data_IF_882047535785
#
_entry.id   IF_882047535785
#
_cell.length_a   1.000
_cell.length_b   1.000
_cell.length_c   1.000
_cell.angle_alpha   90.00
_cell.angle_beta   90.00
_cell.angle_gamma   90.00
#
_symmetry.space_group_name_H-M   'P 1'
#
loop_
_entity.id
_entity.type
_entity.pdbx_description
1 polymer ?
#
# COMPACT_ATOMS: atom_id res chain seq x y z
N UNK A 1 26.10 -14.69 8.49
CA UNK A 1 24.98 -13.99 8.24
C UNK A 1 25.19 -13.45 6.73
N UNK A 2 24.37 -13.32 5.85
CA UNK A 2 23.75 -12.52 4.53
C UNK A 2 22.65 -12.08 4.55
N UNK A 3 22.51 -10.87 4.30
CA UNK A 3 21.17 -9.97 4.07
C UNK A 3 21.15 -9.58 2.84
N UNK A 4 20.34 -10.03 2.08
CA UNK A 4 19.80 -9.13 0.48
C UNK A 4 17.87 -9.23 0.49
N UNK A 5 17.75 -8.19 -0.11
CA UNK A 5 16.33 -7.97 -0.95
C UNK A 5 15.78 -9.31 -1.72
N UNK A 6 14.56 -9.16 -1.83
CA UNK A 6 14.46 -10.45 -2.75
C UNK A 6 14.47 -10.22 -3.60
N UNK A 7 14.25 -9.44 -4.54
CA UNK A 7 14.70 -9.23 -5.86
C UNK A 7 16.32 -9.25 -6.23
N UNK A 8 16.79 -9.00 -5.60
CA UNK A 8 18.86 -9.87 -5.87
C UNK A 8 18.89 -10.65 -5.89
N UNK A 9 17.82 -11.68 -4.90
CA UNK A 9 17.81 -12.82 -4.52
C UNK A 9 19.12 -14.05 -5.45
N UNK A 10 18.34 -13.41 -7.14
CA UNK A 10 18.96 -14.29 -8.26
C UNK A 10 20.65 -13.89 -8.21
N UNK A 11 21.07 -12.97 -7.69
CA UNK A 11 22.90 -12.51 -7.54
C UNK A 11 23.22 -14.23 -6.52
N UNK A 12 23.00 -14.81 -5.69
CA UNK A 12 23.90 -15.41 -4.45
C UNK A 12 23.98 -16.69 -5.60
N UNK A 13 25.10 -16.75 -5.46
CA UNK A 13 26.00 -18.12 -6.23
C UNK A 13 25.73 -19.25 -5.83
N UNK A 14 25.70 -19.18 -4.20
CA UNK A 14 25.82 -20.69 -3.27
C UNK A 14 24.40 -20.89 -2.51
N UNK A 15 24.30 -22.27 -2.17
CA UNK A 15 23.35 -22.26 -1.14
C UNK A 15 23.00 -23.05 0.26
N UNK A 16 25.05 -23.05 0.08
CA UNK A 16 25.70 -23.62 1.77
C UNK A 16 25.04 -22.53 2.84
N UNK A 17 23.31 -22.79 3.27
CA UNK A 17 23.20 -22.33 4.63
C UNK A 17 22.42 -22.97 5.30
N UNK A 18 22.65 -22.72 6.46
CA UNK A 18 21.62 -23.49 8.09
C UNK A 18 20.63 -23.05 8.55
N UNK A 19 20.15 -21.80 8.13
CA UNK A 19 19.12 -21.59 8.21
C UNK A 19 18.47 -20.21 7.19
N UNK A 20 17.36 -20.24 7.12
CA UNK A 20 16.28 -18.89 6.07
C UNK A 20 15.68 -18.21 6.53
N UNK A 21 15.29 -16.87 6.36
CA UNK A 21 14.64 -15.86 7.34
C UNK A 21 14.57 -15.48 6.51
N UNK A 22 12.95 -15.33 6.17
CA UNK A 22 12.53 -14.68 5.18
C UNK A 22 11.19 -13.46 5.58
N UNK A 23 11.84 -12.19 5.84
CA UNK A 23 11.19 -11.11 6.17
C UNK A 23 10.33 -10.78 5.02
N UNK A 24 8.81 -10.03 5.52
CA UNK A 24 8.02 -9.66 4.78
C UNK A 24 7.74 -10.79 4.13
N UNK A 25 7.31 -11.75 4.08
CA UNK A 25 7.16 -13.37 4.04
C UNK A 25 5.50 -13.43 2.87
N UNK A 26 4.48 -12.60 3.08
CA UNK A 26 3.29 -12.27 2.59
C UNK A 26 3.83 -12.30 1.63
N UNK A 27 4.81 -11.69 0.66
CA UNK A 27 4.91 -11.28 -0.58
C UNK A 27 5.51 -12.35 -1.11
N UNK A 28 5.45 -13.60 -0.76
CA UNK A 28 5.59 -14.89 -1.28
C UNK A 28 4.21 -15.88 -1.46
N UNK A 29 3.15 -14.89 -1.36
CA UNK A 29 1.53 -15.69 -1.14
C UNK A 29 0.79 -15.43 -2.48
N UNK A 30 1.17 -15.15 -3.67
CA UNK A 30 0.81 -15.04 -4.37
C UNK A 30 -0.20 -16.13 -4.54
N UNK A 31 -1.04 -16.23 -5.60
CA UNK A 31 -2.14 -17.17 -5.69
C UNK A 31 -3.32 -16.55 -7.11
N UNK A 32 -3.32 -17.59 -8.21
CA UNK A 32 -3.05 -19.04 -7.76
C UNK A 32 -1.90 -19.60 -8.11
N UNK A 33 -0.76 -18.72 -8.98
CA UNK A 33 0.30 -18.84 -9.55
C UNK A 33 1.15 -18.05 -8.86
N UNK A 34 2.11 -19.00 -7.99
CA UNK A 34 3.60 -18.44 -7.29
C UNK A 34 4.28 -17.57 -8.26
N UNK A 35 4.94 -16.51 -7.46
CA UNK A 35 5.53 -15.65 -8.23
C UNK A 35 7.33 -16.01 -8.36
N UNK A 36 7.86 -15.56 -9.48
CA UNK A 36 9.06 -15.40 -9.68
C UNK A 36 9.88 -15.76 -8.75
N UNK A 37 10.03 -15.52 -7.75
CA UNK A 37 10.93 -14.97 -5.94
C UNK A 37 10.77 -16.23 -5.53
N UNK A 38 9.15 -16.58 -5.38
CA UNK A 38 8.41 -17.33 -4.57
C UNK A 38 9.20 -18.80 -5.19
N UNK A 39 9.07 -18.90 -6.69
CA UNK A 39 9.65 -20.08 -7.28
C UNK A 39 11.34 -20.20 -6.98
N UNK A 40 11.79 -19.35 -7.28
CA UNK A 40 13.45 -19.56 -6.89
C UNK A 40 14.20 -19.62 -5.74
N UNK A 41 13.39 -18.90 -4.31
CA UNK A 41 13.51 -19.68 -3.39
C UNK A 41 12.75 -20.85 -2.86
N UNK A 42 11.92 -21.39 -3.32
CA UNK A 42 11.67 -23.17 -3.76
C UNK A 42 12.51 -23.73 -3.91
N UNK A 43 12.76 -23.55 -5.19
CA UNK A 43 14.11 -24.15 -5.63
C UNK A 43 15.63 -24.52 -5.19
N UNK A 44 15.72 -23.43 -4.73
CA UNK A 44 17.33 -22.80 -3.96
C UNK A 44 17.11 -23.55 -2.78
N UNK A 45 16.29 -23.26 -2.05
CA UNK A 45 16.17 -23.26 -0.34
C UNK A 45 15.47 -24.59 0.02
N UNK A 46 14.46 -25.00 -0.67
CA UNK A 46 13.16 -25.57 -0.11
C UNK A 46 13.92 -26.56 0.38
N UNK A 47 15.07 -27.14 0.98
CA UNK A 47 15.78 -28.37 1.76
C UNK A 47 15.90 -27.99 2.76
N UNK A 48 15.99 -26.24 2.96
CA UNK A 48 16.75 -25.75 4.51
C UNK A 48 15.60 -25.48 5.61
N UNK A 49 15.86 -25.70 6.78
CA UNK A 49 15.05 -24.85 8.03
C UNK A 49 15.22 -23.45 7.09
N UNK A 50 13.35 -23.48 7.72
CA UNK A 50 13.21 -21.55 7.19
C UNK A 50 12.08 -20.94 8.45
N UNK A 51 11.91 -19.90 8.83
CA UNK A 51 12.04 -19.12 9.77
C UNK A 51 10.51 -17.97 8.55
N UNK A 52 9.75 -17.55 8.65
CA UNK A 52 8.84 -17.10 7.73
C UNK A 52 8.55 -15.47 9.06
N UNK A 53 8.64 -14.46 8.81
CA UNK A 53 7.93 -13.30 9.55
C UNK A 53 7.52 -12.48 8.30
N UNK A 54 6.51 -11.84 8.99
CA UNK A 54 5.02 -10.97 8.52
C UNK A 54 4.15 -10.46 9.43
N UNK A 55 4.34 -9.14 9.57
CA UNK A 55 2.99 -8.31 9.96
C UNK A 55 1.82 -8.53 9.57
N UNK A 56 1.42 -8.67 8.35
CA UNK A 56 0.18 -9.20 7.54
C UNK A 56 0.51 -10.16 7.03
N UNK A 57 0.22 -11.69 7.03
CA UNK A 57 0.28 -13.37 6.77
C UNK A 57 -0.16 -13.38 5.33
N UNK A 58 -1.48 -12.57 5.60
CA UNK A 58 -2.64 -12.65 4.42
C UNK A 58 -3.63 -11.57 4.15
N UNK A 59 -2.61 -10.55 3.39
CA UNK A 59 -3.53 -9.25 3.33
C UNK A 59 -4.77 -9.43 2.20
N UNK A 60 -4.95 -10.14 1.36
CA UNK A 60 -5.68 -10.31 0.33
C UNK A 60 -6.40 -11.48 0.61
N UNK A 61 -6.01 -12.46 1.05
CA UNK A 61 -6.83 -13.73 1.24
C UNK A 61 -6.05 -14.70 2.01
N UNK A 62 -6.59 -15.52 2.86
CA UNK A 62 -6.37 -17.31 3.10
C UNK A 62 -5.65 -17.98 2.37
N UNK A 63 -6.06 -18.13 0.68
CA UNK A 63 -5.37 -18.71 -0.30
C UNK A 63 -3.78 -18.36 -0.24
N UNK A 64 -3.41 -17.06 0.28
CA UNK A 64 -1.91 -16.93 0.23
C UNK A 64 -1.21 -17.70 0.97
N UNK A 65 -2.04 -18.76 2.43
CA UNK A 65 -0.98 -19.52 2.95
C UNK A 65 -0.54 -20.67 2.04
N UNK A 66 -1.17 -21.08 1.27
CA UNK A 66 -0.54 -22.01 0.43
C UNK A 66 0.71 -21.93 -0.21
N UNK A 67 1.24 -20.87 -1.05
CA UNK A 67 2.58 -20.55 -1.74
C UNK A 67 3.45 -19.97 -0.61
N UNK A 68 3.24 -19.67 0.60
CA UNK A 68 4.04 -19.08 1.87
C UNK A 68 4.42 -20.35 2.53
N UNK A 69 4.05 -21.47 1.83
CA UNK A 69 4.22 -22.78 2.92
C UNK A 69 4.73 -23.61 1.59
N UNK A 70 4.66 -23.71 0.99
CA UNK A 70 4.73 -24.12 -0.34
C UNK A 70 6.07 -24.06 -0.79
N UNK A 71 7.13 -23.05 -0.63
CA UNK A 71 8.62 -22.89 -0.87
C UNK A 71 9.15 -23.93 0.09
N UNK A 72 8.75 -24.58 1.12
CA UNK A 72 9.42 -25.67 1.84
C UNK A 72 9.05 -27.01 1.78
N UNK A 73 10.14 -28.17 1.75
CA UNK A 73 9.58 -28.89 2.05
C UNK A 73 9.26 -29.26 3.33
N UNK A 74 8.63 -28.97 4.08
CA UNK A 74 8.58 -29.00 5.49
C UNK A 74 6.73 -28.85 5.43
N UNK A 75 6.18 -28.32 4.42
CA UNK A 75 5.23 -27.52 4.47
C UNK A 75 3.81 -28.57 4.93
N UNK A 76 2.99 -28.00 5.71
CA UNK A 76 1.97 -28.84 5.90
C UNK A 76 0.71 -29.22 5.30
N UNK A 77 0.80 -28.41 3.78
CA UNK A 77 0.45 -28.42 2.32
C UNK A 77 0.71 -30.06 1.37
N UNK A 78 1.72 -31.01 1.94
CA UNK A 78 2.50 -31.94 1.41
C UNK A 78 1.96 -33.20 0.16
N UNK A 79 0.92 -33.09 0.45
CA UNK A 79 -0.24 -33.90 -0.08
C UNK A 79 -1.14 -33.31 -1.28
N UNK A 80 -0.66 -32.15 -1.52
CA UNK A 80 -1.42 -31.08 -2.43
C UNK A 80 -0.39 -31.00 -3.81
N UNK A 81 -0.47 -31.66 -4.73
CA UNK A 81 0.49 -31.37 -5.97
C UNK A 81 0.84 -30.09 -6.02
N UNK A 82 -0.41 -29.27 -6.36
CA UNK A 82 -0.21 -27.98 -6.83
C UNK A 82 -1.91 -26.81 -5.65
N UNK A 83 -1.76 -25.76 -6.05
CA UNK A 83 -2.33 -24.71 -5.91
C UNK A 83 -3.60 -25.39 -5.89
N UNK A 84 -3.85 -25.80 -7.19
CA UNK A 84 -5.22 -25.94 -7.68
C UNK A 84 -6.04 -27.30 -7.49
N UNK A 85 -5.08 -27.93 -6.70
CA UNK A 85 -5.83 -29.52 -6.32
C UNK A 85 -5.93 -28.77 -4.55
N UNK A 86 -4.97 -28.34 -3.65
CA UNK A 86 -5.49 -27.91 -2.76
C UNK A 86 -6.52 -26.63 -2.55
N UNK A 87 -6.73 -25.74 -3.29
CA UNK A 87 -7.94 -25.25 -3.74
C UNK A 87 -9.32 -25.99 -3.76
N UNK A 88 -9.38 -26.94 -3.91
CA UNK A 88 -10.64 -27.98 -4.06
C UNK A 88 -11.38 -28.13 -2.80
N UNK A 89 -10.27 -27.95 -1.79
CA UNK A 89 -10.82 -28.88 -0.43
C UNK A 89 -10.41 -27.01 0.71
N UNK A 90 -9.83 -26.13 0.10
CA UNK A 90 -9.58 -25.14 1.39
C UNK A 90 -10.10 -23.64 0.66
N UNK A 91 -11.07 -23.73 -0.73
CA UNK A 91 -11.46 -22.22 -1.70
C UNK A 91 -13.04 -22.63 -2.12
N UNK A 92 -13.48 -21.80 -1.53
CA UNK A 92 -15.10 -21.55 -1.57
C UNK A 92 -14.69 -21.12 -3.75
N UNK A 93 -14.51 -21.77 -4.79
CA UNK A 93 -14.05 -21.41 -6.11
C UNK A 93 -15.41 -20.54 -6.48
N UNK A 94 -14.90 -19.53 -6.65
CA UNK A 94 -16.45 -18.41 -7.77
C UNK A 94 -15.35 -18.36 -8.54
N UNK A 95 -16.88 -17.94 -9.48
CA UNK A 95 -16.41 -17.64 -10.87
C UNK A 95 -16.33 -15.73 -11.37
N UNK A 96 -15.85 -15.08 -11.66
CA UNK A 96 -16.32 -14.24 -12.01
C UNK A 96 -15.76 -13.18 -13.87
N UNK A 97 -16.74 -12.55 -13.94
CA UNK A 97 -16.44 -12.31 -15.22
C UNK A 97 -15.16 -10.79 -15.70
N UNK A 98 -14.24 -10.87 -16.30
CA UNK A 98 -13.41 -9.63 -16.37
C UNK A 98 -13.60 -9.17 -18.05
N UNK A 99 -14.56 -8.25 -18.02
CA UNK A 99 -15.09 -7.89 -19.69
C UNK A 99 -15.76 -9.30 -20.45
N UNK A 100 -14.97 -9.65 -21.04
CA UNK A 100 -16.05 -10.87 -21.64
C UNK A 100 -15.47 -12.39 -21.48
N UNK A 101 -14.45 -12.41 -20.71
CA UNK A 101 -13.71 -13.26 -20.09
C UNK A 101 -14.29 -13.82 -18.84
N UNK A 102 -14.65 -15.61 -18.21
CA UNK A 102 -14.61 -15.70 -16.99
C UNK A 102 -13.80 -16.72 -16.81
N UNK A 103 -13.28 -16.03 -15.27
CA UNK A 103 -11.89 -16.39 -15.10
C UNK A 103 -12.45 -16.95 -13.42
N UNK A 104 -11.94 -17.79 -12.76
CA UNK A 104 -11.74 -18.78 -11.10
C UNK A 104 -11.00 -17.63 -10.83
N UNK A 105 -12.20 -16.85 -9.27
CA UNK A 105 -11.66 -16.34 -8.20
C UNK A 105 -11.25 -17.42 -7.03
N UNK A 106 -10.28 -17.47 -6.89
CA UNK A 106 -9.58 -18.15 -5.64
C UNK A 106 -9.45 -17.41 -4.36
N UNK A 107 -9.85 -16.14 -4.01
CA UNK A 107 -9.85 -15.38 -2.82
C UNK A 107 -10.57 -15.68 -1.27
N UNK A 108 -11.63 -16.70 -2.12
CA UNK A 108 -13.16 -17.13 -0.90
C UNK A 108 -12.37 -18.22 -0.29
N UNK A 109 -11.25 -18.21 0.66
CA UNK A 109 -10.78 -19.15 1.13
C UNK A 109 -11.45 -19.81 2.42
N UNK A 110 -11.43 -20.82 3.21
CA UNK A 110 -11.91 -21.61 4.15
C UNK A 110 -11.23 -21.56 5.40
N UNK A 111 -10.90 -19.86 6.27
CA UNK A 111 -10.28 -19.74 6.96
C UNK A 111 -10.12 -21.14 8.28
N UNK A 112 -11.17 -21.44 8.82
CA UNK A 112 -11.09 -22.20 9.78
C UNK A 112 -10.53 -23.61 9.32
N UNK A 113 -10.40 -23.87 8.17
CA UNK A 113 -9.69 -25.16 7.93
C UNK A 113 -8.47 -25.44 7.85
N UNK A 114 -8.20 -23.74 7.12
CA UNK A 114 -6.78 -23.67 7.11
C UNK A 114 -6.14 -23.65 8.48
N UNK A 115 -6.81 -22.88 9.07
CA UNK A 115 -6.12 -22.18 10.52
C UNK A 115 -5.68 -24.23 11.24
N UNK A 116 -6.96 -24.72 11.10
CA UNK A 116 -6.25 -26.13 11.73
C UNK A 116 -5.52 -26.85 11.14
N UNK A 117 -4.92 -26.68 10.25
CA UNK A 117 -3.74 -27.38 9.62
C UNK A 117 -2.46 -26.34 10.29
N UNK A 118 -2.85 -24.93 10.00
CA UNK A 118 -1.57 -23.97 10.23
C UNK A 118 -1.30 -23.51 11.41
N UNK A 119 -2.13 -24.00 12.37
CA UNK A 119 -1.86 -23.08 13.91
C UNK A 119 -0.66 -23.88 14.59
N UNK A 120 -0.29 -24.68 14.55
CA UNK A 120 0.64 -25.67 15.19
C UNK A 120 2.32 -25.35 14.38
N UNK A 121 2.28 -24.64 13.50
CA UNK A 121 3.42 -23.81 12.50
C UNK A 121 3.71 -22.24 12.62
N UNK A 122 2.28 -21.58 13.71
CA UNK A 122 2.33 -20.34 13.31
C UNK A 122 2.77 -19.52 14.89
N UNK A 123 3.51 -19.03 14.91
CA UNK A 123 3.31 -18.09 16.23
C UNK A 123 3.04 -16.75 16.03
N UNK A 124 1.92 -16.54 16.82
CA UNK A 124 1.35 -14.81 16.45
C UNK A 124 0.80 -14.25 17.37
N UNK A 125 1.35 -12.90 17.78
CA UNK A 125 1.37 -12.39 18.87
C UNK A 125 0.37 -11.08 18.15
N UNK A 126 -0.49 -10.48 18.73
CA UNK A 126 -1.07 -9.01 18.89
C UNK A 126 0.00 -7.82 19.32
N UNK A 127 -0.36 -6.65 19.17
CA UNK A 127 0.30 -5.35 19.16
C UNK A 127 0.29 -5.43 21.05
N UNK A 128 -1.09 -5.63 20.84
CA UNK A 128 -1.29 -5.56 22.81
C UNK A 128 -0.74 -7.12 23.53
N UNK A 129 -0.75 -7.66 23.19
CA UNK A 129 0.04 -8.88 23.78
C UNK A 129 1.83 -8.60 23.63
N UNK A 130 2.30 -7.87 22.86
CA UNK A 130 3.82 -7.54 22.24
C UNK A 130 3.61 -6.57 23.40
N UNK A 131 3.26 -5.77 24.38
CA UNK A 131 2.99 -4.50 25.18
C UNK A 131 2.99 -3.31 24.34
N UNK A 132 2.43 -2.87 23.15
CA UNK A 132 1.92 -1.93 22.63
C UNK A 132 0.67 -2.15 22.77
N UNK A 133 0.25 -0.85 23.71
CA UNK A 133 -1.44 -0.08 24.06
C UNK A 133 -1.40 0.78 23.38
N UNK A 134 -0.99 1.35 22.00
CA UNK A 134 -1.63 2.33 21.94
C UNK A 134 -2.18 2.92 20.56
N UNK A 135 -2.98 3.60 21.29
CA UNK A 135 -4.93 3.77 20.80
C UNK A 135 -4.24 4.66 19.13
N UNK A 136 -4.87 4.24 18.11
CA UNK A 136 -5.04 5.20 17.03
C UNK A 136 -5.73 5.95 16.52
N UNK A 137 -6.02 6.60 16.55
CA UNK A 137 -6.99 7.62 16.13
C UNK A 137 -6.82 8.67 15.06
N UNK A 138 -7.79 7.83 14.19
CA UNK A 138 -8.33 8.60 12.59
C UNK A 138 -8.95 9.48 12.24
N UNK A 139 -8.14 10.47 11.78
CA UNK A 139 -8.95 12.00 11.54
C UNK A 139 -9.32 12.41 10.17
N UNK A 140 -10.62 12.31 9.53
CA UNK A 140 -10.29 12.81 7.90
C UNK A 140 -10.49 14.32 7.87
N UNK A 141 -9.25 14.96 7.45
CA UNK A 141 -9.88 16.14 7.40
C UNK A 141 -9.96 16.80 5.65
N UNK A 142 -11.07 17.37 5.60
CA UNK A 142 -12.03 17.84 4.09
C UNK A 142 -11.18 18.62 3.34
N UNK A 143 -10.51 19.01 2.27
CA UNK A 143 -10.09 20.34 2.06
C UNK A 143 -10.96 20.82 0.76
N UNK A 144 -11.66 21.55 0.60
CA UNK A 144 -11.92 22.16 -0.91
C UNK A 144 -10.83 23.21 -1.15
N UNK A 145 -11.00 22.61 -2.94
CA UNK A 145 -9.49 22.52 -3.51
C UNK A 145 -10.16 24.00 -4.63
N UNK A 146 -9.47 24.70 -5.12
CA UNK A 146 -9.42 25.66 -5.84
C UNK A 146 -10.23 24.84 -7.40
N UNK A 147 -11.20 26.13 -8.22
CA UNK A 147 -11.74 25.73 -8.70
C UNK A 147 -11.40 25.47 -10.21
N UNK A 148 -10.20 25.37 -10.00
CA UNK A 148 -9.46 25.17 -11.43
C UNK A 148 -9.21 23.45 -11.70
N UNK A 149 -8.91 23.08 -9.96
CA UNK A 149 -8.92 21.36 -10.01
C UNK A 149 -10.27 20.81 -10.44
N UNK A 150 -11.59 21.58 -9.78
CA UNK A 150 -12.79 21.01 -10.03
C UNK A 150 -13.12 21.07 -11.10
N UNK A 151 -12.63 22.27 -12.37
CA UNK A 151 -13.20 21.97 -13.66
C UNK A 151 -12.32 21.40 -14.74
N UNK A 152 -11.09 21.35 -14.21
CA UNK A 152 -10.51 20.05 -14.75
C UNK A 152 -11.09 18.94 -14.59
N UNK A 153 -11.41 18.14 -13.39
CA UNK A 153 -11.78 16.80 -13.31
C UNK A 153 -13.20 17.13 -13.65
N UNK A 154 -14.20 18.14 -14.21
CA UNK A 154 -15.19 17.62 -14.04
C UNK A 154 -15.20 17.06 -16.08
N UNK A 155 -14.00 18.06 -16.29
CA UNK A 155 -14.36 18.20 -18.15
C UNK A 155 -13.11 16.33 -18.68
N UNK A 156 -12.63 16.30 -17.72
CA UNK A 156 -11.46 15.10 -17.85
C UNK A 156 -12.64 13.63 -17.61
N UNK A 157 -13.56 14.34 -17.14
CA UNK A 157 -15.23 12.90 -16.29
C UNK A 157 -15.92 12.67 -17.73
N UNK A 158 -16.28 14.19 -18.64
CA UNK A 158 -16.84 14.30 -19.70
C UNK A 158 -16.31 14.04 -20.86
N UNK A 159 -14.64 14.26 -21.08
CA UNK A 159 -14.54 14.53 -22.22
C UNK A 159 -13.69 13.76 -22.65
N UNK A 160 -12.68 12.86 -21.10
CA UNK A 160 -11.73 12.23 -21.19
C UNK A 160 -10.58 13.24 -21.40
N UNK A 161 -10.44 14.15 -21.95
CA UNK A 161 -10.01 15.18 -21.94
C UNK A 161 -9.75 16.49 -22.03
N UNK A 162 -8.70 17.35 -21.25
CA UNK A 162 -8.68 18.72 -20.95
C UNK A 162 -7.56 19.12 -21.84
N UNK A 163 -7.80 20.49 -22.62
CA UNK A 163 -7.00 21.45 -22.97
C UNK A 163 -7.15 22.25 -22.54
N UNK A 164 -5.56 22.59 -22.16
CA UNK A 164 -4.94 23.74 -21.86
C UNK A 164 -4.46 25.15 -22.50
N UNK A 165 -3.63 26.01 -22.18
CA UNK A 165 -3.07 26.95 -23.02
C UNK A 165 -1.86 26.38 -23.86
N UNK A 166 -1.03 25.46 -23.36
CA UNK A 166 0.16 24.73 -23.56
C UNK A 166 0.24 23.56 -23.78
N UNK A 167 -0.25 22.67 -22.91
CA UNK A 167 -0.75 21.38 -22.49
C UNK A 167 -1.84 20.51 -22.41
N UNK A 168 -2.23 19.24 -22.84
CA UNK A 168 -2.81 18.40 -22.89
C UNK A 168 -2.92 17.04 -21.75
N UNK A 169 -4.21 17.18 -20.93
CA UNK A 169 -4.46 16.04 -19.86
C UNK A 169 -5.38 15.09 -20.70
N UNK A 170 -4.80 13.57 -21.08
CA UNK A 170 -5.20 12.72 -21.88
C UNK A 170 -5.69 11.89 -20.31
N UNK A 171 -7.23 11.52 -20.47
CA UNK A 171 -7.56 10.56 -19.50
C UNK A 171 -8.55 8.90 -20.59
N UNK A 172 -7.83 8.98 -21.65
CA UNK A 172 -8.78 7.87 -22.61
C UNK A 172 -8.69 6.30 -22.01
N UNK A 173 -8.66 6.05 -20.94
CA UNK A 173 -8.90 4.56 -20.32
C UNK A 173 -9.39 5.15 -19.07
N UNK A 174 -10.25 4.06 -18.72
CA UNK A 174 -10.62 4.13 -17.00
C UNK A 174 -9.21 3.82 -16.05
N UNK A 175 -8.31 3.37 -16.68
CA UNK A 175 -6.78 3.35 -15.35
C UNK A 175 -6.39 4.74 -15.24
N UNK A 176 -6.51 5.44 -16.82
CA UNK A 176 -5.83 7.04 -16.92
C UNK A 176 -6.69 8.15 -15.95
N UNK A 177 -7.82 8.09 -16.31
CA UNK A 177 -8.93 8.68 -15.86
C UNK A 177 -9.00 8.44 -14.42
N UNK A 178 -8.84 7.51 -13.70
CA UNK A 178 -8.69 7.13 -12.40
C UNK A 178 -7.43 7.68 -11.86
N UNK A 179 -6.27 7.81 -12.55
CA UNK A 179 -4.67 8.04 -11.88
C UNK A 179 -4.79 9.54 -12.38
N UNK A 180 -5.43 10.32 -13.41
CA UNK A 180 -5.54 11.78 -13.15
C UNK A 180 -6.14 12.24 -12.68
N UNK A 181 -7.58 11.62 -12.22
CA UNK A 181 -8.56 12.36 -10.92
C UNK A 181 -7.73 12.33 -9.59
N UNK A 182 -7.12 11.29 -9.40
CA UNK A 182 -6.37 10.87 -7.83
C UNK A 182 -5.02 12.06 -7.64
N UNK A 183 -4.60 12.24 -9.17
CA UNK A 183 -3.71 13.01 -9.22
C UNK A 183 -4.00 14.81 -9.35
N UNK A 184 -4.98 15.21 -9.86
CA UNK A 184 -5.36 16.36 -9.67
C UNK A 184 -6.18 16.88 -7.71
N UNK A 185 -6.97 15.87 -7.45
CA UNK A 185 -7.60 16.10 -6.04
C UNK A 185 -6.11 16.08 -5.26
N UNK A 186 -4.93 15.44 -5.85
CA UNK A 186 -4.27 15.82 -4.44
C UNK A 186 -3.05 17.71 -5.21
N UNK A 187 -3.64 18.05 -6.11
CA UNK A 187 -3.19 19.31 -6.31
C UNK A 187 -2.41 19.51 -7.64
N UNK A 188 -1.86 18.21 -8.03
CA UNK A 188 -0.79 17.91 -8.95
C UNK A 188 -1.40 17.12 -10.07
N UNK A 189 -0.75 17.40 -11.25
CA UNK A 189 -0.67 16.16 -12.32
C UNK A 189 0.77 16.27 -13.52
N UNK A 190 0.34 14.81 -13.63
CA UNK A 190 1.17 14.74 -14.83
C UNK A 190 1.41 14.48 -16.07
N UNK A 191 1.54 15.32 -17.30
CA UNK A 191 1.17 15.43 -18.44
C UNK A 191 1.75 14.47 -19.17
N UNK A 192 1.34 14.45 -20.69
CA UNK A 192 1.46 13.73 -22.02
C UNK A 192 2.97 13.10 -21.88
N UNK A 193 3.46 15.04 -22.15
CA UNK A 193 5.22 15.23 -21.86
C UNK A 193 5.57 14.32 -20.90
N UNK A 194 5.50 13.75 -19.95
CA UNK A 194 5.84 12.98 -18.53
C UNK A 194 6.25 14.39 -17.51
N UNK A 195 6.39 15.77 -18.27
CA UNK A 195 6.09 16.63 -17.09
C UNK A 195 4.69 16.78 -16.00
N UNK A 196 5.52 17.29 -14.62
CA UNK A 196 4.72 17.43 -13.72
C UNK A 196 4.57 18.37 -13.70
N UNK A 197 3.10 19.23 -12.97
CA UNK A 197 2.12 20.44 -12.98
C UNK A 197 1.73 20.53 -11.39
N UNK A 198 2.15 21.69 -11.04
CA UNK A 198 1.23 22.06 -9.70
C UNK A 198 0.29 22.90 -9.98
N UNK A 199 -1.16 22.66 -9.46
CA UNK A 199 -2.33 23.43 -10.34
C UNK A 199 -2.95 23.96 -8.59
N UNK A 200 -2.65 22.97 -7.65
CA UNK A 200 -3.59 23.37 -6.59
C UNK A 200 -2.35 23.77 -4.96
N UNK A 201 -2.49 24.49 -4.63
CA UNK A 201 -1.58 24.39 -2.69
C UNK A 201 -2.68 24.09 -1.39
N UNK A 202 -4.25 24.07 -2.09
CA UNK A 202 -5.32 24.24 -0.65
C UNK A 202 -4.94 22.82 0.35
N UNK A 203 -4.19 21.63 0.02
CA UNK A 203 -3.49 21.09 1.07
C UNK A 203 -2.27 21.01 1.44
N UNK A 204 -1.54 22.06 1.29
CA UNK A 204 -0.30 22.62 1.98
C UNK A 204 -0.57 23.44 2.64
N UNK A 205 -1.58 24.64 2.69
CA UNK A 205 -2.08 25.87 3.16
C UNK A 205 -2.78 24.61 4.54
N UNK A 206 -3.36 23.91 4.07
CA UNK A 206 -4.73 23.44 5.23
C UNK A 206 -3.58 22.60 6.26
N UNK A 207 -2.30 21.58 5.40
CA UNK A 207 -1.38 21.03 6.75
C UNK A 207 -0.78 22.45 7.49
N UNK A 208 -0.32 23.63 6.91
CA UNK A 208 0.43 24.64 7.45
C UNK A 208 -0.18 25.24 8.97
N UNK A 209 -1.84 25.49 8.26
CA UNK A 209 -2.89 25.88 9.41
C UNK A 209 -2.67 25.32 10.39
N UNK A 210 -2.76 24.03 10.04
CA UNK A 210 -3.23 22.89 11.27
C UNK A 210 -1.57 22.33 12.02
N UNK A 211 -0.89 22.25 11.30
CA UNK A 211 0.17 21.89 12.14
C UNK A 211 1.72 22.32 12.29
N UNK A 212 1.37 23.77 13.07
CA UNK A 212 2.70 24.97 12.34
C UNK A 212 3.52 25.13 13.80
N UNK A 213 2.64 24.25 14.85
CA UNK A 213 3.34 24.22 16.21
C UNK A 213 3.64 22.89 16.36
N UNK A 214 3.92 21.79 15.47
CA UNK A 214 4.08 20.34 15.45
C UNK A 214 4.82 19.66 14.47
N UNK A 215 5.58 18.80 15.53
CA UNK A 215 6.54 18.11 14.10
C UNK A 215 5.98 17.49 13.62
N UNK A 216 6.05 17.23 12.29
CA UNK A 216 5.11 15.56 11.80
C UNK A 216 5.62 15.03 10.59
N UNK A 217 5.01 13.62 10.21
CA UNK A 217 5.70 13.01 9.02
C UNK A 217 4.36 12.79 7.90
N UNK A 218 5.04 13.40 6.99
CA UNK A 218 3.98 13.25 5.25
C UNK A 218 3.89 12.50 4.70
N UNK A 219 3.05 11.26 4.16
CA UNK A 219 2.94 10.55 2.88
C UNK A 219 2.52 10.92 2.43
N UNK A 220 2.93 10.93 0.98
CA UNK A 220 2.78 10.93 -0.45
C UNK A 220 2.90 9.81 -1.07
N UNK A 221 1.80 10.08 -2.16
CA UNK A 221 1.70 9.12 -2.85
C UNK A 221 2.63 9.01 -4.64
N UNK A 222 2.35 10.64 -5.07
CA UNK A 222 3.23 10.94 -5.92
C UNK A 222 3.98 11.33 -6.20
N UNK A 223 5.30 11.19 -7.00
CA UNK A 223 6.87 12.43 -6.90
C UNK A 223 6.22 13.83 -7.38
N UNK A 224 4.87 14.10 -7.60
CA UNK A 224 4.77 15.64 -8.26
C UNK A 224 4.25 16.16 -6.96
N UNK A 225 3.65 15.32 -5.90
CA UNK A 225 3.14 15.87 -4.50
C UNK A 225 4.13 15.80 -4.08
N UNK A 226 4.92 15.10 -3.86
CA UNK A 226 6.88 15.92 -3.05
C UNK A 226 7.20 17.02 -3.90
N UNK A 227 7.66 16.90 -5.12
CA UNK A 227 7.49 18.80 -5.12
C UNK A 227 6.82 19.72 -4.73
N UNK A 228 5.17 19.37 -5.03
CA UNK A 228 4.53 20.55 -4.35
C UNK A 228 5.15 20.67 -2.88
N UNK A 229 4.66 19.51 -2.07
CA UNK A 229 5.54 20.16 -0.74
C UNK A 229 6.77 20.50 -0.52
N UNK A 230 7.57 20.09 -1.19
CA UNK A 230 8.99 20.63 -0.69
C UNK A 230 9.10 22.09 -1.28
N UNK A 231 8.39 22.34 -2.83
CA UNK A 231 8.02 24.20 -2.95
C UNK A 231 7.74 25.28 -2.11
N UNK A 232 6.36 24.23 -1.40
CA UNK A 232 5.57 25.20 -0.53
C UNK A 232 6.66 25.35 1.33
N UNK A 233 7.08 24.29 1.74
CA UNK A 233 7.73 24.43 2.80
C UNK A 233 8.79 24.40 3.03
N UNK A 234 9.84 24.22 1.86
CA UNK A 234 10.87 24.85 1.41
C UNK A 234 11.91 24.17 2.87
N UNK A 235 12.69 24.73 3.20
CA UNK A 235 13.63 24.26 4.45
C UNK A 235 12.77 23.43 5.46
N UNK A 236 11.69 23.67 5.93
CA UNK A 236 10.92 23.10 7.22
C UNK A 236 10.82 21.60 6.62
N UNK A 237 11.34 21.00 5.19
CA UNK A 237 10.88 19.82 4.79
C UNK A 237 11.69 19.20 4.85
N UNK A 238 12.39 17.55 5.23
CA UNK A 238 12.82 17.22 4.74
C UNK A 238 12.83 15.22 3.98
N UNK A 239 13.43 14.86 3.52
CA UNK A 239 13.03 13.22 3.25
C UNK A 239 14.41 12.72 3.88
N UNK A 240 14.91 13.18 4.91
CA UNK A 240 16.41 12.01 5.16
C UNK A 240 15.62 11.97 6.68
N UNK A 241 16.11 10.77 7.05
CA UNK A 241 15.65 10.40 8.59
C UNK A 241 16.34 10.99 9.31
N UNK A 242 17.64 10.84 9.36
CA UNK A 242 18.76 11.47 10.39
C UNK A 242 18.49 12.63 10.64
N UNK A 243 18.33 13.61 9.58
CA UNK A 243 17.83 15.08 9.69
C UNK A 243 16.72 15.25 10.15
N UNK A 244 15.64 14.84 9.86
CA UNK A 244 14.54 14.70 10.67
C UNK A 244 14.71 14.30 11.92
N UNK A 245 15.16 13.49 12.04
CA UNK A 245 15.64 12.81 14.35
C UNK A 245 16.07 14.12 14.94
N UNK A 246 17.05 14.44 14.02
CA UNK A 246 18.24 15.35 14.96
C UNK A 246 17.46 16.73 14.74
N UNK A 247 16.87 17.50 13.73
CA UNK A 247 15.85 18.91 13.58
C UNK A 247 14.46 18.68 13.83
N UNK A 248 14.10 20.22 14.27
CA UNK A 248 13.14 20.13 14.11
C UNK A 248 11.79 20.30 12.73
N UNK A 249 12.82 19.94 11.90
CA UNK A 249 12.04 19.98 10.29
C UNK A 249 11.06 18.49 10.30
N UNK A 250 9.79 18.58 9.45
CA UNK A 250 8.92 17.90 9.12
C UNK A 250 9.79 16.81 7.97
N UNK A 251 9.33 15.61 7.83
CA UNK A 251 9.54 14.62 7.25
C UNK A 251 8.46 14.59 6.25
N UNK A 252 8.61 14.23 4.55
CA UNK A 252 8.00 13.49 3.52
C UNK A 252 8.56 12.49 3.19
N UNK A 253 7.51 11.48 3.01
CA UNK A 253 8.32 10.17 2.47
C UNK A 253 7.23 9.32 2.07
N UNK A 254 7.48 9.39 0.53
CA UNK A 254 6.42 8.44 -0.28
C UNK A 254 5.84 6.96 -0.01
N UNK A 255 4.74 7.07 0.66
CA UNK A 255 3.88 6.04 1.27
C UNK A 255 4.41 4.28 0.57
N UNK A 256 4.76 4.38 -0.06
CA UNK A 256 5.56 3.01 -0.83
C UNK A 256 6.87 2.33 0.12
N UNK A 257 7.69 3.56 -0.29
CA UNK A 257 8.92 3.35 0.47
C UNK A 257 8.99 3.90 1.88
N UNK A 258 7.97 4.26 2.33
CA UNK A 258 7.89 4.71 3.89
C UNK A 258 7.22 4.14 4.58
N UNK A 259 6.75 2.95 4.04
CA UNK A 259 5.74 1.78 5.21
C UNK A 259 6.50 0.69 5.70
N UNK A 260 8.00 0.72 5.20
CA UNK A 260 8.76 -0.68 5.88
C UNK A 260 9.80 0.13 6.39
N UNK A 261 10.42 -0.75 7.59
CA UNK A 261 11.50 -0.35 8.05
C UNK A 261 11.61 0.88 8.68
N UNK A 262 11.30 1.78 8.84
CA UNK A 262 11.82 3.09 9.67
C UNK A 262 10.34 3.31 10.92
N UNK A 263 11.12 4.27 11.65
CA UNK A 263 10.51 4.51 12.58
C UNK A 263 10.12 5.89 12.72
N UNK A 264 9.11 6.58 13.12
CA UNK A 264 8.68 7.76 12.83
C UNK A 264 8.31 8.55 14.33
N UNK A 265 8.86 7.69 14.80
CA UNK A 265 8.83 8.48 16.67
C UNK A 265 8.90 9.67 16.90
N UNK A 266 9.68 10.22 16.68
CA UNK A 266 10.23 11.69 16.69
C UNK A 266 9.01 13.04 16.40
N UNK A 267 7.97 12.15 15.32
CA UNK A 267 7.01 12.97 14.64
C UNK A 267 5.58 13.16 15.65
N UNK A 268 5.36 14.41 16.18
CA UNK A 268 3.83 14.43 16.43
C UNK A 268 2.71 13.89 16.15
N UNK A 269 2.48 13.64 14.65
CA UNK A 269 1.22 13.87 13.98
C UNK A 269 1.96 12.59 12.84
N UNK A 270 1.16 11.72 12.07
CA UNK A 270 1.26 11.35 10.61
C UNK A 270 0.01 11.79 9.86
N UNK A 271 0.83 12.42 8.64
CA UNK A 271 -0.24 12.92 7.89
C UNK A 271 -0.21 12.73 6.81
N UNK A 272 -1.30 12.00 6.04
CA UNK A 272 -1.31 11.62 4.72
C UNK A 272 -1.95 12.64 3.65
N UNK A 273 -0.93 13.27 3.10
CA UNK A 273 -1.55 14.14 1.94
C UNK A 273 -2.10 13.32 1.19
N UNK A 274 -1.92 12.14 0.67
CA UNK A 274 -2.77 10.83 -0.19
C UNK A 274 -2.91 9.77 0.54
N UNK A 275 -3.20 8.88 -0.32
CA UNK A 275 -3.56 7.82 0.23
C UNK A 275 -3.43 6.57 -0.95
N UNK A 276 -2.78 5.22 -0.69
CA UNK A 276 -2.35 4.27 -1.86
C UNK A 276 -3.56 3.81 -1.95
N UNK A 277 -3.90 3.24 -3.42
CA UNK A 277 -4.79 2.23 -3.85
C UNK A 277 -4.85 0.76 -2.88
N UNK A 278 -3.59 0.56 -2.41
CA UNK A 278 -3.23 -0.83 -1.24
C UNK A 278 -3.36 -1.00 -0.52
N UNK A 279 -4.10 -1.86 0.20
CA UNK A 279 -4.95 -1.96 1.69
C UNK A 279 -3.37 -2.34 2.56
N UNK A 280 -2.09 -3.11 1.99
CA UNK A 280 -1.44 -3.29 2.40
C UNK A 280 -0.56 -1.74 2.88
N UNK A 281 -0.35 -1.05 2.00
CA UNK A 281 0.03 0.43 2.02
C UNK A 281 -0.31 1.20 2.85
N UNK A 282 -1.65 0.83 3.41
CA UNK A 282 -2.42 1.92 4.11
C UNK A 282 -2.02 1.11 5.42
N UNK A 283 -2.40 -0.30 5.95
CA UNK A 283 -2.04 -0.93 7.18
C UNK A 283 -0.54 -0.74 7.72
N UNK A 284 0.68 -1.26 7.01
CA UNK A 284 1.61 -1.40 7.26
C UNK A 284 2.14 0.55 7.50
N UNK A 285 1.92 1.38 6.88
CA UNK A 285 2.33 2.75 7.40
C UNK A 285 1.60 3.67 8.24
N UNK A 286 0.44 3.13 8.66
CA UNK A 286 0.28 3.62 9.83
C UNK A 286 0.54 3.64 11.35
N UNK A 287 1.31 2.82 11.57
CA UNK A 287 2.00 2.03 12.55
C UNK A 287 3.46 2.58 12.50
N UNK A 288 3.53 3.73 11.92
CA UNK A 288 4.96 3.44 12.32
C UNK A 288 5.07 4.78 13.32
N UNK A 289 4.63 5.30 13.86
CA UNK A 289 4.31 6.14 14.85
C UNK A 289 4.45 5.51 16.12
N UNK A 290 3.90 3.91 15.93
CA UNK A 290 3.82 2.82 17.03
C UNK A 290 5.43 2.51 18.18
N UNK A 291 5.12 3.14 19.37
CA UNK A 291 6.19 2.51 19.91
C UNK A 291 5.91 2.27 21.61
N UNK A 292 6.14 1.31 21.91
CA UNK A 292 5.68 0.83 23.16
C UNK A 292 5.31 2.19 24.38
N UNK A 293 6.19 3.14 24.61
CA UNK A 293 5.42 4.41 25.46
C UNK A 293 4.72 5.20 25.03
N UNK A 294 4.69 4.97 23.09
CA UNK A 294 3.73 5.93 23.34
C UNK A 294 2.24 5.29 23.43
N UNK A 295 1.47 6.06 24.11
CA UNK A 295 -0.08 5.81 24.36
C UNK A 295 -1.13 6.15 23.31
N UNK A 296 -0.97 7.22 22.52
CA UNK A 296 -1.73 7.71 21.38
C UNK A 296 -1.05 7.90 19.89
N UNK A 297 -1.50 7.59 19.04
CA UNK A 297 -1.18 7.67 17.53
C UNK A 297 -2.38 8.51 17.12
N UNK A 298 -1.92 9.64 16.80
CA UNK A 298 -3.07 10.47 15.88
C UNK A 298 -2.52 10.43 14.24
N UNK A 299 -3.18 10.03 13.47
CA UNK A 299 -3.26 10.17 12.25
C UNK A 299 -4.22 11.15 11.27
N UNK A 300 -3.90 11.53 10.31
CA UNK A 300 -4.75 12.34 9.94
C UNK A 300 -4.79 12.38 8.37
N UNK A 301 -5.63 12.42 7.88
CA UNK A 301 -6.05 12.21 6.36
C UNK A 301 -6.15 13.44 5.84
N UNK A 302 -5.67 13.95 4.79
CA UNK A 302 -5.93 15.39 3.87
C UNK A 302 -6.25 15.10 2.62
N UNK A 303 -8.06 14.55 2.56
CA UNK A 303 -8.58 14.42 1.60
C UNK A 303 -9.14 16.01 0.56
N UNK A 304 -9.15 15.47 -0.43
CA UNK A 304 -10.10 16.60 -1.28
C UNK A 304 -11.39 16.49 -0.75
N UNK A 305 -12.10 17.60 -1.11
CA UNK A 305 -13.55 17.66 -0.92
C UNK A 305 -13.75 17.11 -2.55
N UNK A 306 -15.03 16.13 -2.82
CA UNK A 306 -15.52 15.28 -3.76
C UNK A 306 -13.99 14.94 -4.70
N UNK A 307 -13.61 14.39 -3.95
CA UNK A 307 -12.05 13.56 -4.38
C UNK A 307 -11.92 12.09 -4.17
N UNK A 308 -11.34 11.28 -4.56
CA UNK A 308 -11.31 9.76 -4.83
C UNK A 308 -11.02 9.18 -3.53
N UNK A 309 -10.23 9.80 -2.77
CA UNK A 309 -9.60 9.51 -1.66
C UNK A 309 -10.42 8.84 -0.68
N UNK A 310 -11.53 9.37 -0.20
CA UNK A 310 -12.18 8.73 0.50
C UNK A 310 -13.27 7.49 -0.07
N UNK A 311 -13.18 7.41 -1.46
CA UNK A 311 -13.59 6.21 -1.58
C UNK A 311 -12.49 4.51 -1.79
N UNK A 312 -11.32 5.32 -1.70
CA UNK A 312 -9.84 4.72 -1.79
C UNK A 312 -9.94 4.09 -0.13
N UNK A 313 -10.20 4.99 0.82
CA UNK A 313 -9.97 4.94 2.22
C UNK A 313 -10.93 3.67 2.35
N UNK A 314 -12.48 3.80 2.64
CA UNK A 314 -13.48 2.82 3.04
C UNK A 314 -12.96 1.65 2.64
N UNK A 315 -12.28 1.22 1.18
CA UNK A 315 -11.85 0.21 0.68
C UNK A 315 -10.73 -0.44 0.84
N UNK A 316 -9.57 0.27 1.55
CA UNK A 316 -8.47 -0.21 2.27
C UNK A 316 -8.72 -0.77 3.64
N UNK A 317 -10.17 0.09 4.48
CA UNK A 317 -10.00 -0.36 5.67
C UNK A 317 -10.70 -1.82 5.74
N UNK A 318 -11.35 -2.42 5.04
CA UNK A 318 -11.87 -3.34 4.40
C UNK A 318 -10.99 -4.65 4.29
N UNK A 319 -9.87 -4.15 3.86
CA UNK A 319 -8.37 -5.05 3.73
C UNK A 319 -8.59 -5.42 2.38
N UNK A 320 -9.02 -4.83 1.68
CA UNK A 320 -9.25 -4.71 0.14
C UNK A 320 -8.64 -3.40 -1.02
N UNK A 321 -7.86 -4.13 -2.21
CA UNK A 321 -7.32 -2.82 -2.68
C UNK A 321 -8.65 -1.85 -3.13
N UNK A 322 -8.10 -0.80 -3.86
CA UNK A 322 -9.00 -0.35 -4.76
C UNK A 322 -8.58 -0.02 -5.75
N UNK A 323 -9.47 -1.01 -6.76
CA UNK A 323 -9.38 -1.02 -8.43
C UNK A 323 -10.07 -0.26 -9.17
N UNK A 324 -10.38 -0.54 -10.41
CA UNK A 324 -10.88 0.06 -11.61
C UNK A 324 -12.39 -0.22 -11.32
N UNK A 325 -12.71 -1.30 -11.18
CA UNK A 325 -13.75 -2.09 -11.17
C UNK A 325 -14.83 -1.24 -9.75
N UNK A 326 -13.83 -1.21 -8.55
CA UNK A 326 -14.36 -0.02 -7.63
C UNK A 326 -15.24 1.38 -7.91
N UNK A 327 -13.78 2.13 -8.63
CA UNK A 327 -13.71 3.54 -9.16
C UNK A 327 -14.72 3.41 -10.41
N UNK A 328 -15.03 2.49 -11.43
CA UNK A 328 -16.25 2.55 -12.29
C UNK A 328 -17.30 2.43 -11.56
N UNK A 329 -17.78 1.83 -10.28
CA UNK A 329 -19.07 1.91 -9.80
C UNK A 329 -19.10 3.22 -9.17
N UNK A 330 -18.19 3.74 -8.21
CA UNK A 330 -18.22 4.69 -7.46
C UNK A 330 -18.45 6.07 -8.12
N UNK A 331 -18.18 6.34 -9.67
CA UNK A 331 -17.92 7.51 -10.01
C UNK A 331 -18.83 7.22 -11.45
N UNK A 332 -19.33 6.26 -11.75
CA UNK A 332 -20.44 5.87 -12.57
C UNK A 332 -20.11 5.87 -14.24
N UNK A 333 -18.59 5.62 -14.40
CA UNK A 333 -18.09 5.93 -15.52
C UNK A 333 -18.16 4.85 -16.30
N UNK A 334 -18.27 5.39 -17.49
CA UNK A 334 -18.73 4.34 -18.71
C UNK A 334 -17.62 4.16 -19.79
N UNK A 335 -16.51 4.29 -19.30
CA UNK A 335 -14.95 3.99 -20.30
C UNK A 335 -14.84 2.50 -19.85
#
# INVERSE_FOLDING_TARGET
LIVINNESLHLIKYNDFDLIISDEHHRNGAFPKPNKITKLIKERFSNKPMIFLSGTPTPESYSQWYHQFWISNYTPFKEYVNFYKWSNDYVNIKLKYLGYHQVKDYSDAYKDRINKVINKYIISFTQEQSGFNSKVTENIVKVKMQDITYNITKELKKNNIFEGKNDVIIADTGVKLMSKLHQLYSGTCILESGKSIILDKSKCIEIENRFKKNKIAIFYKFQAEYDLIKQYFNDKITNDLNEFNTTDKWIALQIVSGREGISLKEADYLVYFNIDYSAVSYWQSRDRLTTIDRKENNIFWIFSDGGIENSIYKRVLDKKDYTLSCFRKDFKVKI
#
